data_IF_436019557414
#
_entry.id   IF_436019557414
#
_cell.length_a   1.000
_cell.length_b   1.000
_cell.length_c   1.000
_cell.angle_alpha   90.00
_cell.angle_beta   90.00
_cell.angle_gamma   90.00
#
_symmetry.space_group_name_H-M   'P 1'
#
loop_
_entity.id
_entity.type
_entity.pdbx_description
1 polymer ?
#
# COMPACT_ATOMS: atom_id res chain seq x y z
N UNK A 1 35.79 -13.20 3.16
CA UNK A 1 35.70 -13.84 1.49
C UNK A 1 34.60 -12.89 0.87
N UNK A 2 35.11 -11.72 -0.26
CA UNK A 2 33.92 -11.03 -0.84
C UNK A 2 32.99 -12.11 -2.10
N UNK A 3 31.99 -12.06 -1.85
CA UNK A 3 31.44 -12.82 -2.84
C UNK A 3 31.90 -12.62 -4.61
N UNK A 4 32.32 -13.36 -5.39
CA UNK A 4 32.79 -12.99 -6.37
C UNK A 4 31.49 -12.24 -7.07
N UNK A 5 31.55 -11.31 -8.13
CA UNK A 5 30.31 -11.16 -8.82
C UNK A 5 30.60 -12.02 -10.06
N UNK A 6 29.07 -12.74 -10.00
CA UNK A 6 28.69 -13.60 -11.58
C UNK A 6 29.15 -13.18 -12.50
N UNK A 7 28.84 -12.10 -13.04
CA UNK A 7 29.75 -11.23 -13.76
C UNK A 7 31.02 -11.85 -14.39
N UNK A 8 32.16 -11.48 -12.87
CA UNK A 8 33.55 -12.33 -13.01
C UNK A 8 33.62 -13.41 -13.20
N UNK A 9 32.88 -14.26 -12.79
CA UNK A 9 32.55 -15.72 -12.85
C UNK A 9 32.36 -16.17 -14.46
N UNK A 10 31.66 -15.35 -14.85
CA UNK A 10 31.53 -15.86 -16.34
C UNK A 10 32.89 -15.25 -16.94
N UNK A 11 32.98 -14.34 -16.43
CA UNK A 11 34.61 -13.47 -17.64
C UNK A 11 35.64 -14.38 -17.49
N UNK A 12 35.90 -14.80 -15.76
CA UNK A 12 37.02 -15.30 -15.65
C UNK A 12 37.03 -17.23 -16.59
N UNK A 13 35.82 -17.45 -16.14
CA UNK A 13 36.04 -18.47 -17.38
C UNK A 13 36.24 -19.10 -18.49
N UNK A 14 35.45 -18.01 -19.03
CA UNK A 14 35.60 -17.51 -20.43
C UNK A 14 36.76 -17.26 -21.22
N UNK A 15 37.96 -16.86 -20.15
CA UNK A 15 39.30 -16.49 -20.26
C UNK A 15 40.01 -17.20 -19.89
N UNK A 16 39.94 -18.69 -19.88
CA UNK A 16 40.51 -19.58 -18.61
C UNK A 16 41.41 -19.51 -17.53
N UNK A 17 40.55 -18.45 -16.65
CA UNK A 17 41.57 -17.88 -15.36
C UNK A 17 40.59 -18.11 -14.51
N UNK A 18 39.68 -19.53 -14.48
CA UNK A 18 39.32 -19.98 -13.84
C UNK A 18 38.59 -21.38 -14.07
N UNK A 19 39.02 -22.63 -13.21
CA UNK A 19 38.40 -23.81 -13.70
C UNK A 19 36.34 -24.16 -13.95
N UNK A 20 36.70 -25.14 -14.41
CA UNK A 20 35.10 -25.18 -14.07
C UNK A 20 34.21 -25.30 -12.74
N UNK A 21 35.15 -26.29 -11.97
CA UNK A 21 34.88 -26.54 -10.95
C UNK A 21 34.93 -25.78 -9.88
N UNK A 22 35.31 -24.52 -10.39
CA UNK A 22 35.55 -23.35 -8.99
C UNK A 22 34.47 -22.71 -9.72
N UNK A 23 33.83 -22.49 -10.95
CA UNK A 23 33.00 -21.66 -11.71
C UNK A 23 31.69 -22.17 -11.24
N UNK A 24 31.63 -23.50 -11.07
CA UNK A 24 30.43 -24.08 -10.42
C UNK A 24 30.51 -23.72 -9.44
N UNK A 25 30.93 -24.08 -8.53
CA UNK A 25 30.93 -23.61 -6.58
C UNK A 25 30.43 -22.26 -6.30
N UNK A 26 30.99 -21.10 -7.63
CA UNK A 26 30.54 -20.25 -6.96
C UNK A 26 29.39 -19.95 -7.68
N UNK A 27 29.05 -20.55 -8.83
CA UNK A 27 27.89 -20.40 -9.40
C UNK A 27 26.28 -20.89 -8.43
N UNK A 28 26.75 -21.79 -7.66
CA UNK A 28 25.86 -22.67 -6.53
C UNK A 28 25.81 -21.43 -5.29
N UNK A 29 27.00 -20.91 -5.08
CA UNK A 29 26.45 -20.16 -3.84
C UNK A 29 25.86 -18.95 -4.41
N UNK A 30 26.08 -18.29 -5.68
CA UNK A 30 25.11 -17.41 -6.34
C UNK A 30 23.77 -18.24 -5.96
N UNK A 31 23.18 -19.08 -6.46
CA UNK A 31 22.15 -19.60 -6.22
C UNK A 31 21.38 -19.89 -5.27
N UNK A 32 22.27 -20.12 -3.98
CA UNK A 32 21.87 -19.96 -2.51
C UNK A 32 21.33 -18.50 -1.97
N UNK A 33 21.72 -17.47 -2.56
CA UNK A 33 21.98 -16.31 -2.11
C UNK A 33 20.33 -15.42 -2.61
N UNK A 34 20.16 -16.18 -4.08
CA UNK A 34 19.39 -15.69 -4.87
C UNK A 34 17.91 -15.93 -4.31
N UNK A 35 17.61 -17.49 -3.92
CA UNK A 35 17.47 -17.87 -2.80
C UNK A 35 16.70 -17.49 -1.29
N UNK A 36 17.76 -17.02 -0.66
CA UNK A 36 17.16 -16.09 0.62
C UNK A 36 16.93 -15.07 0.41
N UNK A 37 17.27 -14.06 -0.95
CA UNK A 37 17.01 -13.26 -0.87
C UNK A 37 15.13 -13.15 -1.64
N UNK A 38 14.59 -14.01 -2.32
CA UNK A 38 13.54 -14.55 -2.47
C UNK A 38 13.20 -14.81 -1.67
N UNK A 39 13.23 -15.61 -0.34
CA UNK A 39 12.85 -15.95 0.58
C UNK A 39 12.24 -14.65 1.32
N UNK A 40 13.20 -13.49 1.41
CA UNK A 40 13.00 -12.40 2.01
C UNK A 40 12.03 -11.74 1.94
N UNK A 41 12.20 -11.32 0.66
CA UNK A 41 11.01 -10.76 -0.28
C UNK A 41 9.79 -11.30 -0.53
N UNK A 42 9.82 -12.48 -0.48
CA UNK A 42 8.34 -13.14 -0.24
C UNK A 42 7.80 -12.73 1.08
N UNK A 43 8.78 -13.36 2.22
CA UNK A 43 7.79 -12.60 3.69
C UNK A 43 7.74 -11.33 3.50
N UNK A 44 8.54 -10.53 3.34
CA UNK A 44 8.67 -8.57 3.72
C UNK A 44 6.84 -8.77 2.71
N UNK A 45 6.54 -9.57 1.26
CA UNK A 45 5.40 -9.05 0.25
C UNK A 45 4.17 -9.33 1.26
N UNK A 46 4.75 -10.80 1.88
CA UNK A 46 3.39 -11.44 2.54
C UNK A 46 2.89 -10.52 3.90
N UNK A 47 3.47 -9.57 4.24
CA UNK A 47 3.32 -8.88 5.65
C UNK A 47 2.98 -7.55 4.92
N UNK A 48 3.78 -7.17 3.72
CA UNK A 48 3.25 -5.78 3.91
C UNK A 48 1.55 -5.67 3.25
N UNK A 49 1.21 -6.54 2.37
CA UNK A 49 -0.12 -6.94 1.80
C UNK A 49 -1.22 -7.67 3.75
N UNK A 50 -0.40 -7.96 4.57
CA UNK A 50 -1.40 -8.36 5.29
C UNK A 50 -1.67 -6.59 6.04
N UNK A 51 -0.61 -6.00 6.28
CA UNK A 51 -0.67 -4.49 6.53
C UNK A 51 -1.65 -3.52 5.87
N UNK A 52 -1.46 -3.64 4.53
CA UNK A 52 -2.55 -3.05 3.64
C UNK A 52 -4.14 -3.61 3.64
N UNK A 53 -4.02 -4.68 3.80
CA UNK A 53 -5.58 -5.34 4.02
C UNK A 53 -6.07 -5.21 5.42
N UNK A 54 -5.29 -4.56 6.70
CA UNK A 54 -5.62 -4.55 7.91
C UNK A 54 -6.12 -2.90 7.73
N UNK A 55 -5.35 -2.29 7.02
CA UNK A 55 -5.61 -0.77 6.83
C UNK A 55 -6.61 -0.12 6.10
N UNK A 56 -7.37 -0.91 4.97
CA UNK A 56 -8.62 -0.76 3.88
C UNK A 56 -9.43 -1.39 4.84
N UNK A 57 -9.73 -2.14 6.09
CA UNK A 57 -10.46 -2.45 6.69
C UNK A 57 -10.60 -1.10 8.01
N UNK A 58 -9.80 -0.71 7.79
CA UNK A 58 -9.99 0.25 9.41
C UNK A 58 -10.24 1.25 8.71
N UNK A 59 -9.94 2.33 7.50
CA UNK A 59 -10.34 3.13 6.64
C UNK A 59 -11.91 2.55 6.19
N UNK A 60 -12.93 1.74 5.63
CA UNK A 60 -13.73 0.91 5.40
C UNK A 60 -15.12 1.74 6.48
N UNK A 61 -14.49 1.02 7.93
CA UNK A 61 -15.06 1.08 9.44
C UNK A 61 -15.09 2.43 9.43
N UNK A 62 -14.07 3.61 9.56
CA UNK A 62 -13.92 4.87 9.39
C UNK A 62 -15.29 5.59 8.84
N UNK A 63 -14.86 5.60 6.93
CA UNK A 63 -15.99 5.72 6.15
C UNK A 63 -17.40 5.52 6.59
N UNK A 64 -17.36 3.70 7.12
CA UNK A 64 -18.74 4.01 7.56
C UNK A 64 -19.22 4.76 8.67
N UNK A 65 -18.91 5.05 9.54
CA UNK A 65 -18.40 6.07 10.87
C UNK A 65 -19.10 7.13 10.38
N UNK A 66 -18.08 7.50 9.94
CA UNK A 66 -18.25 9.11 9.12
C UNK A 66 -20.04 9.07 8.25
N UNK A 67 -19.95 8.25 7.65
CA UNK A 67 -21.66 8.17 7.01
C UNK A 67 -22.66 8.43 7.96
N UNK A 68 -22.25 8.03 8.85
CA UNK A 68 -23.41 7.20 10.00
C UNK A 68 -23.37 9.07 10.74
N UNK A 69 -22.47 9.61 11.46
CA UNK A 69 -22.32 10.68 11.92
C UNK A 69 -22.86 11.76 11.02
N UNK A 70 -22.42 12.04 9.53
CA UNK A 70 -23.36 12.96 8.84
C UNK A 70 -24.70 12.79 8.63
N UNK A 71 -25.03 11.32 8.35
CA UNK A 71 -26.84 11.25 8.94
C UNK A 71 -27.41 11.75 9.81
N UNK A 72 -26.60 11.90 10.86
CA UNK A 72 -26.98 11.65 12.17
C UNK A 72 -27.02 13.52 12.66
N UNK A 73 -25.93 14.08 11.74
CA UNK A 73 -25.67 15.63 11.87
C UNK A 73 -26.74 16.30 10.96
N UNK A 74 -27.45 16.00 9.74
CA UNK A 74 -28.20 16.15 8.80
C UNK A 74 -29.90 15.97 9.39
N UNK A 75 -29.90 14.88 10.43
CA UNK A 75 -31.37 14.91 10.72
C UNK A 75 -31.34 15.41 12.02
N UNK A 76 -30.70 15.98 12.84
CA UNK A 76 -30.87 16.99 14.13
C UNK A 76 -30.31 18.16 14.02
N UNK A 77 -30.23 18.53 12.38
CA UNK A 77 -30.39 20.06 11.60
C UNK A 77 -32.17 20.22 11.62
N UNK A 78 -32.52 21.15 12.37
CA UNK A 78 -33.74 21.95 12.01
C UNK A 78 -33.93 21.92 10.70
N UNK A 79 -34.95 20.90 9.99
CA UNK A 79 -34.73 21.66 8.79
C UNK A 79 -35.96 22.92 8.92
N UNK A 80 -35.29 23.84 8.21
CA UNK A 80 -36.01 25.06 8.19
C UNK A 80 -36.75 25.17 7.17
N UNK A 81 -38.05 24.73 8.00
CA UNK A 81 -39.00 24.69 6.87
C UNK A 81 -39.16 25.96 5.99
N UNK A 82 -38.70 26.36 5.28
CA UNK A 82 -39.15 27.67 4.41
C UNK A 82 -40.56 27.40 4.08
N UNK A 83 -41.30 28.05 5.31
CA UNK A 83 -42.57 28.75 5.04
C UNK A 83 -43.18 29.16 3.86
N UNK A 84 -43.07 28.74 2.73
CA UNK A 84 -43.66 29.40 1.43
C UNK A 84 -45.13 29.31 1.23
N UNK A 85 -45.46 30.20 2.77
CA UNK A 85 -46.76 30.67 2.83
C UNK A 85 -46.81 32.44 2.29
N UNK A 86 -46.23 32.16 1.05
CA UNK A 86 -46.27 34.18 0.51
C UNK A 86 -47.04 34.52 0.39
N UNK A 87 -48.50 34.87 1.12
CA UNK A 87 -49.18 35.70 0.87
C UNK A 87 -48.43 37.02 0.69
N UNK A 88 -48.01 37.76 -0.39
CA UNK A 88 -47.93 38.62 -0.69
C UNK A 88 -48.61 39.55 0.23
N UNK A 89 -47.85 40.61 1.40
CA UNK A 89 -48.66 41.12 2.14
C UNK A 89 -47.51 42.04 2.12
N UNK A 90 -47.36 43.51 1.46
CA UNK A 90 -46.36 44.52 1.89
C UNK A 90 -46.78 44.83 3.08
N UNK A 91 -45.33 45.07 3.92
CA UNK A 91 -44.91 46.26 4.25
C UNK A 91 -44.32 46.14 5.22
N UNK A 92 -43.20 47.52 5.12
CA UNK A 92 -41.60 46.94 5.59
C UNK A 92 -41.40 47.12 7.23
N UNK A 93 -40.73 46.82 8.06
CA UNK A 93 -40.11 47.91 9.02
C UNK A 93 -39.36 46.77 9.91
N UNK A 94 -38.42 46.20 10.02
CA UNK A 94 -37.63 45.89 11.79
C UNK A 94 -37.98 46.63 12.74
N UNK A 95 -37.94 46.38 13.66
CA UNK A 95 -37.43 46.84 14.67
C UNK A 95 -37.07 45.20 15.50
#
# INVERSE_FOLDING_TARGET
MGTYNHKQILSDYANDRMTVEMAIGHTLQHIDKLYELQTTANVNRYELRGRVDTLEKTVTTLQTGFARLTALVEKSLPKCKRKSSGKQQKSQSCA
#
